data_IF_151049186653
#
_entry.id   IF_151049186653
#
_cell.length_a   1.000
_cell.length_b   1.000
_cell.length_c   1.000
_cell.angle_alpha   90.00
_cell.angle_beta   90.00
_cell.angle_gamma   90.00
#
_symmetry.space_group_name_H-M   'P 1'
#
loop_
_entity.id
_entity.type
_entity.pdbx_description
1 polymer ?
#
# COMPACT_ATOMS: atom_id res chain seq x y z
N UNK A 1 -1.93 -19.96 -5.92
CA UNK A 1 -2.84 -18.88 -7.01
C UNK A 1 -3.14 -18.11 -5.95
N UNK A 2 -2.66 -17.01 -5.07
CA UNK A 2 -3.33 -16.42 -4.15
C UNK A 2 -4.82 -15.91 -4.32
N UNK A 3 -5.13 -16.26 -3.48
CA UNK A 3 -6.52 -15.17 -3.35
C UNK A 3 -6.61 -13.82 -2.58
N UNK A 4 -6.19 -13.02 -3.11
CA UNK A 4 -6.24 -12.01 -2.55
C UNK A 4 -7.52 -11.80 -2.26
N UNK A 5 -8.34 -11.34 -1.00
CA UNK A 5 -9.42 -10.82 -0.98
C UNK A 5 -9.54 -9.52 -1.02
N UNK A 6 -9.45 -8.67 -1.75
CA UNK A 6 -9.25 -7.26 -1.96
C UNK A 6 -10.30 -6.81 -1.94
N UNK A 7 -11.37 -7.18 -1.00
CA UNK A 7 -13.00 -6.55 -0.59
C UNK A 7 -13.08 -7.40 0.50
N UNK A 8 -13.62 -6.56 1.72
CA UNK A 8 -14.29 -7.18 2.78
C UNK A 8 -15.44 -6.45 3.36
N UNK A 9 -16.24 -7.01 3.37
CA UNK A 9 -17.70 -6.45 3.27
C UNK A 9 -18.04 -6.76 4.85
N UNK A 10 -17.81 -5.51 5.28
CA UNK A 10 -18.24 -5.64 7.45
C UNK A 10 -19.41 -5.61 7.47
N UNK A 11 -20.52 -6.72 7.87
CA UNK A 11 -21.81 -6.60 8.12
C UNK A 11 -21.36 -6.74 9.78
N UNK A 12 -22.01 -5.30 10.12
CA UNK A 12 -21.96 -5.59 11.82
C UNK A 12 -23.20 -6.58 12.33
N UNK A 13 -22.93 -6.96 13.19
CA UNK A 13 -23.92 -7.44 14.08
C UNK A 13 -25.19 -7.35 14.35
N UNK A 14 -26.50 -7.33 14.47
CA UNK A 14 -27.64 -7.00 15.22
C UNK A 14 -28.54 -5.48 14.29
N UNK A 15 -28.48 -5.19 13.05
CA UNK A 15 -29.13 -4.65 12.61
C UNK A 15 -29.80 -4.84 11.46
N UNK A 16 -31.54 -4.54 10.59
CA UNK A 16 -31.99 -5.09 9.63
C UNK A 16 -30.84 -4.42 8.44
N UNK A 17 -30.26 -3.35 8.74
CA UNK A 17 -29.53 -2.61 7.84
C UNK A 17 -27.95 -2.94 7.95
N UNK A 18 -27.43 -4.06 7.19
CA UNK A 18 -26.29 -4.53 6.74
C UNK A 18 -25.66 -3.20 6.53
N UNK A 19 -24.42 -2.71 7.44
CA UNK A 19 -23.84 -1.70 6.65
C UNK A 19 -22.98 -2.11 5.43
N UNK A 20 -22.73 -2.08 4.47
CA UNK A 20 -21.77 -2.32 3.42
C UNK A 20 -20.78 -1.21 3.18
N UNK A 21 -19.50 -2.08 3.22
CA UNK A 21 -18.26 -1.02 3.45
C UNK A 21 -17.37 -1.93 2.07
N UNK A 22 -17.18 -0.98 0.73
CA UNK A 22 -16.49 -1.27 0.01
C UNK A 22 -15.23 -0.80 0.23
N UNK A 23 -13.88 -1.97 0.34
CA UNK A 23 -12.60 -1.15 0.16
C UNK A 23 -12.01 -1.16 -1.42
N UNK A 24 -11.46 -0.12 -2.11
CA UNK A 24 -11.13 0.38 -2.98
C UNK A 24 -9.45 0.26 -3.36
N UNK A 25 -8.65 -0.60 -3.28
CA UNK A 25 -7.63 -0.23 -3.99
C UNK A 25 -7.42 0.27 -4.94
N UNK A 26 -6.29 1.41 -5.48
CA UNK A 26 -6.13 2.16 -6.54
C UNK A 26 -5.99 1.31 -7.58
N UNK A 27 -5.14 0.32 -7.70
CA UNK A 27 -4.80 -0.97 -9.13
C UNK A 27 -5.68 -1.59 -9.47
N UNK A 28 -7.67 -1.30 -8.71
CA UNK A 28 -8.68 -1.41 -9.28
C UNK A 28 -9.61 -0.83 -9.66
N UNK A 29 -9.51 0.34 -9.21
CA UNK A 29 -10.62 1.41 -9.34
C UNK A 29 -11.52 1.33 -10.02
N UNK A 30 -10.95 1.43 -11.72
CA UNK A 30 -12.16 0.96 -12.45
C UNK A 30 -12.86 -0.16 -12.55
N UNK A 31 -12.43 -1.47 -12.31
CA UNK A 31 -12.63 -2.83 -12.56
C UNK A 31 -13.74 -2.83 -11.11
N UNK A 32 -13.39 -2.60 -10.09
CA UNK A 32 -13.92 -2.18 -8.60
C UNK A 32 -15.40 -1.85 -8.81
N UNK A 33 -15.06 -0.51 -9.80
CA UNK A 33 -16.41 0.22 -9.44
C UNK A 33 -17.43 -0.18 -10.56
N UNK A 34 -17.20 -1.00 -11.71
CA UNK A 34 -17.94 -1.68 -12.80
C UNK A 34 -18.67 -2.90 -12.09
N UNK A 35 -17.68 -3.77 -11.13
CA UNK A 35 -18.71 -4.91 -10.24
C UNK A 35 -19.29 -3.93 -8.91
N UNK A 36 -19.18 -2.87 -9.07
CA UNK A 36 -20.22 -2.49 -7.57
C UNK A 36 -21.18 -1.53 -8.33
N UNK A 37 -20.98 -1.12 -9.65
CA UNK A 37 -22.30 -1.00 -10.44
C UNK A 37 -23.21 -2.09 -10.51
N UNK A 38 -22.81 -3.31 -10.72
CA UNK A 38 -23.11 -4.58 -11.16
C UNK A 38 -23.86 -5.00 -10.06
N UNK A 39 -23.37 -5.17 -8.65
CA UNK A 39 -23.84 -5.98 -7.68
C UNK A 39 -25.16 -4.46 -6.20
N UNK A 40 -24.63 -3.27 -7.41
CA UNK A 40 -25.88 -2.46 -6.77
C UNK A 40 -27.11 -2.39 -7.72
N UNK A 41 -27.36 -3.04 -8.78
CA UNK A 41 -27.97 -3.14 -9.59
C UNK A 41 -28.88 -4.69 -9.59
N UNK A 42 -27.96 -5.89 -9.23
CA UNK A 42 -28.85 -7.14 -8.68
C UNK A 42 -29.26 -6.90 -6.97
N UNK A 43 -28.96 -6.79 -6.53
CA UNK A 43 -29.30 -6.87 -5.15
C UNK A 43 -29.40 -5.72 -4.52
N UNK A 44 -31.20 -5.80 -4.28
CA UNK A 44 -32.04 -4.84 -3.23
C UNK A 44 -31.58 -5.23 -1.83
N UNK A 45 -30.91 -5.76 -1.35
CA UNK A 45 -30.57 -6.32 -0.15
C UNK A 45 -29.92 -4.67 0.92
N UNK A 46 -29.37 -3.63 0.35
CA UNK A 46 -29.08 -2.93 1.21
C UNK A 46 -29.98 -1.58 0.96
N UNK A 47 -29.92 -0.46 1.95
CA UNK A 47 -31.19 0.90 1.69
C UNK A 47 -29.96 1.58 0.88
N UNK A 48 -28.33 1.33 1.77
CA UNK A 48 -27.39 2.61 1.09
C UNK A 48 -25.95 1.65 1.42
N UNK A 49 -25.03 2.33 0.82
CA UNK A 49 -23.61 1.45 0.62
C UNK A 49 -22.63 2.77 0.95
N UNK A 50 -21.86 2.45 1.69
CA UNK A 50 -20.93 3.26 2.02
C UNK A 50 -19.43 2.70 1.35
N UNK A 51 -18.69 3.65 0.49
CA UNK A 51 -17.69 3.63 -0.67
C UNK A 51 -16.08 4.58 -0.26
N UNK A 52 -15.30 3.47 0.39
CA UNK A 52 -14.13 4.14 0.84
C UNK A 52 -12.91 3.42 -0.05
N UNK A 53 -12.37 4.69 -0.44
CA UNK A 53 -10.88 4.44 -1.54
C UNK A 53 -10.20 4.58 -0.41
N UNK A 54 -9.06 3.69 -0.74
CA UNK A 54 -7.35 4.02 -0.09
C UNK A 54 -6.63 4.71 -0.73
N UNK A 55 -7.11 5.53 -2.04
CA UNK A 55 -6.27 6.50 -2.53
C UNK A 55 -7.16 7.70 -2.75
N UNK A 56 -6.84 8.62 -3.84
CA UNK A 56 -7.53 9.87 -4.48
C UNK A 56 -7.76 9.24 -5.32
N UNK A 57 -9.72 9.79 -5.73
CA UNK A 57 -10.21 9.03 -6.64
C UNK A 57 -9.98 10.73 -7.80
N UNK A 58 -9.98 9.70 -9.00
CA UNK A 58 -10.09 10.30 -10.38
C UNK A 58 -11.08 11.03 -10.76
N UNK A 59 -11.18 12.74 -10.85
CA UNK A 59 -12.58 13.36 -11.12
C UNK A 59 -12.93 12.56 -12.04
N UNK A 60 -12.78 12.10 -13.37
CA UNK A 60 -13.57 11.29 -14.10
C UNK A 60 -14.24 9.89 -13.58
N UNK A 61 -13.84 9.56 -12.38
CA UNK A 61 -14.56 8.39 -11.98
C UNK A 61 -15.78 9.36 -11.17
N UNK A 62 -15.09 10.13 -10.38
CA UNK A 62 -15.96 11.01 -9.26
C UNK A 62 -17.24 11.50 -10.35
N UNK A 63 -16.98 12.09 -11.54
CA UNK A 63 -17.83 12.41 -12.55
C UNK A 63 -18.78 11.18 -13.07
N UNK A 64 -18.90 9.99 -13.31
CA UNK A 64 -19.16 8.86 -13.77
C UNK A 64 -19.79 8.73 -12.67
N UNK A 65 -19.40 7.97 -11.64
CA UNK A 65 -20.76 8.02 -10.25
C UNK A 65 -21.83 8.84 -10.22
N UNK A 66 -21.68 9.98 -10.37
CA UNK A 66 -22.70 11.19 -10.20
C UNK A 66 -23.49 11.46 -11.34
N UNK A 67 -23.00 10.58 -12.18
CA UNK A 67 -24.12 10.58 -13.41
C UNK A 67 -24.96 9.22 -13.42
N UNK A 68 -24.51 8.74 -12.70
CA UNK A 68 -25.03 7.30 -12.68
C UNK A 68 -26.21 6.83 -11.90
N UNK A 69 -27.51 7.52 -12.17
CA UNK A 69 -28.64 7.58 -11.50
C UNK A 69 -29.00 6.22 -10.27
N UNK A 70 -28.77 4.97 -11.63
CA UNK A 70 -28.93 3.57 -10.96
C UNK A 70 -28.09 3.77 -9.43
N UNK A 71 -27.14 4.30 -9.14
CA UNK A 71 -25.84 4.07 -8.42
C UNK A 71 -25.92 5.18 -7.08
N UNK A 72 -26.14 6.11 -7.88
CA UNK A 72 -25.99 7.53 -6.73
C UNK A 72 -26.83 7.45 -5.36
N UNK A 73 -28.03 7.17 -5.34
CA UNK A 73 -29.17 7.26 -5.05
C UNK A 73 -29.65 6.15 -3.60
N UNK A 74 -28.10 4.87 -4.12
CA UNK A 74 -28.30 4.06 -3.15
C UNK A 74 -26.45 4.20 -2.26
N UNK A 75 -25.95 5.24 -2.80
CA UNK A 75 -24.58 5.77 -1.94
C UNK A 75 -24.87 6.70 -0.42
N UNK A 76 -24.46 6.12 0.38
CA UNK A 76 -24.82 7.00 1.41
C UNK A 76 -23.42 7.43 2.40
N UNK A 77 -22.41 7.02 2.18
CA UNK A 77 -20.99 8.05 1.76
C UNK A 77 -19.76 7.18 1.16
N UNK A 78 -19.25 8.12 0.24
CA UNK A 78 -17.49 8.40 -0.83
C UNK A 78 -17.28 9.26 -0.22
N UNK A 79 -15.67 8.42 0.38
CA UNK A 79 -14.54 8.88 1.08
C UNK A 79 -13.27 8.25 0.44
N UNK A 80 -11.96 9.43 0.92
CA UNK A 80 -10.85 8.79 0.29
C UNK A 80 -10.45 8.84 1.86
N UNK A 81 -9.80 7.55 1.97
CA UNK A 81 -9.25 7.31 3.46
C UNK A 81 -7.46 7.60 3.42
N UNK A 82 -6.82 7.82 2.33
CA UNK A 82 -5.16 7.82 2.22
C UNK A 82 -4.64 6.42 2.88
N UNK A 83 -4.60 5.77 3.05
CA UNK A 83 -4.78 3.98 3.43
C UNK A 83 -3.85 3.66 2.55
N UNK A 84 -2.72 3.86 1.41
CA UNK A 84 -1.96 2.55 0.54
C UNK A 84 -0.67 2.11 1.19
N UNK A 85 -0.68 1.50 2.46
CA UNK A 85 0.19 0.78 3.21
C UNK A 85 -0.20 -0.34 3.94
N UNK A 86 1.08 -1.33 4.07
CA UNK A 86 0.07 -2.14 5.18
C UNK A 86 1.27 -1.63 6.24
N UNK A 87 1.01 -2.19 7.63
CA UNK A 87 1.53 -2.06 8.92
C UNK A 87 2.17 -3.52 8.94
N UNK A 88 3.62 -3.76 9.29
CA UNK A 88 3.99 -4.79 9.37
C UNK A 88 4.08 -5.02 10.96
N UNK A 89 4.54 -3.70 11.66
CA UNK A 89 4.61 -3.97 13.18
C UNK A 89 4.26 -2.60 13.36
N UNK A 90 4.38 -2.41 14.59
CA UNK A 90 4.36 -0.75 15.34
C UNK A 90 5.06 0.17 14.93
N UNK A 91 6.47 -0.13 14.50
CA UNK A 91 7.13 1.21 13.18
C UNK A 91 7.53 0.88 11.82
N UNK A 92 7.04 -0.46 11.61
CA UNK A 92 7.71 -1.02 10.29
C UNK A 92 6.28 -0.71 9.41
N UNK A 93 6.24 -0.71 8.04
CA UNK A 93 5.28 -0.36 7.01
C UNK A 93 5.71 -0.74 5.70
N UNK A 94 5.00 -1.55 4.80
CA UNK A 94 5.08 -2.01 3.61
C UNK A 94 4.43 -1.08 2.08
N UNK A 95 4.72 -0.71 1.14
CA UNK A 95 3.75 -0.54 -0.31
C UNK A 95 4.29 -1.40 -0.74
N UNK A 96 3.18 -2.46 -1.07
CA UNK A 96 3.11 -3.82 -2.13
C UNK A 96 3.39 -3.36 -2.79
N UNK A 97 4.59 -3.19 -3.54
CA UNK A 97 5.07 -3.53 -4.97
C UNK A 97 6.49 -4.22 -5.31
N UNK A 98 5.83 -5.61 -5.76
CA UNK A 98 7.10 -6.38 -5.49
C UNK A 98 8.15 -5.69 -6.50
N UNK A 99 7.81 -5.54 -7.62
CA UNK A 99 8.51 -5.12 -8.89
C UNK A 99 9.19 -3.86 -8.68
N UNK A 100 9.06 -3.11 -7.78
CA UNK A 100 9.63 -1.63 -7.76
C UNK A 100 11.33 -1.38 -8.27
N UNK A 101 11.99 -2.76 -7.71
CA UNK A 101 13.61 -2.68 -7.57
C UNK A 101 13.85 -2.98 -9.38
N UNK A 102 13.09 -3.86 -10.20
CA UNK A 102 12.74 -4.50 -11.71
C UNK A 102 12.52 -3.20 -12.45
N UNK A 103 11.31 -2.50 -12.09
CA UNK A 103 10.93 -1.52 -12.97
C UNK A 103 11.53 0.16 -12.47
N UNK A 104 12.27 -0.05 -11.85
CA UNK A 104 12.85 1.25 -11.77
C UNK A 104 14.54 1.08 -11.88
N UNK A 105 14.93 0.13 -11.66
CA UNK A 105 16.32 -0.35 -12.14
C UNK A 105 17.25 -1.76 -12.92
N UNK A 106 16.02 -1.97 -13.40
CA UNK A 106 15.91 -2.84 -14.07
C UNK A 106 16.23 -3.08 -15.80
N UNK A 107 16.65 -3.69 -16.10
CA UNK A 107 17.16 -3.68 -18.15
C UNK A 107 15.71 -2.73 -18.78
N UNK A 108 14.49 -3.09 -18.39
CA UNK A 108 13.33 -1.82 -19.41
C UNK A 108 12.75 -0.64 -18.75
N UNK A 109 14.29 -0.14 -18.11
CA UNK A 109 13.66 1.32 -17.79
C UNK A 109 13.88 2.30 -18.36
N UNK A 110 13.92 2.37 -19.54
CA UNK A 110 13.82 3.12 -21.04
C UNK A 110 12.70 3.60 -21.34
N UNK A 111 11.32 2.92 -20.54
CA UNK A 111 10.26 3.13 -20.86
C UNK A 111 9.69 4.34 -19.66
N UNK A 112 10.11 5.70 -20.01
CA UNK A 112 9.45 6.78 -19.65
C UNK A 112 8.27 6.92 -19.03
N UNK A 113 7.09 6.22 -19.59
CA UNK A 113 6.34 6.36 -18.87
C UNK A 113 5.71 5.35 -17.92
N UNK A 114 6.42 4.25 -17.85
CA UNK A 114 6.32 3.24 -16.92
C UNK A 114 7.25 3.77 -15.67
N UNK A 115 7.88 4.36 -15.81
CA UNK A 115 9.06 4.84 -14.96
C UNK A 115 8.31 5.77 -14.09
N UNK A 116 7.80 7.09 -14.92
CA UNK A 116 7.45 8.16 -13.73
C UNK A 116 5.56 7.10 -13.33
N UNK A 117 4.92 6.36 -14.15
CA UNK A 117 4.24 5.85 -13.22
C UNK A 117 4.39 4.86 -12.11
N UNK A 118 5.35 4.35 -12.26
CA UNK A 118 6.51 4.11 -10.83
C UNK A 118 6.34 4.72 -10.02
N UNK A 119 7.23 5.50 -10.25
CA UNK A 119 7.57 6.50 -9.38
C UNK A 119 6.56 7.78 -8.58
N UNK A 120 5.25 8.04 -9.21
CA UNK A 120 4.09 8.33 -8.67
C UNK A 120 3.35 7.69 -8.03
N UNK A 121 3.12 6.53 -8.54
CA UNK A 121 2.55 5.46 -7.56
C UNK A 121 3.09 5.44 -6.38
N UNK A 122 4.82 5.09 -6.15
CA UNK A 122 5.64 5.18 -4.76
C UNK A 122 4.73 6.36 -4.12
N UNK A 123 5.31 7.70 -4.67
CA UNK A 123 5.38 8.90 -3.91
C UNK A 123 3.62 9.11 -3.58
N UNK A 124 2.69 8.46 -4.23
CA UNK A 124 1.18 8.63 -3.63
C UNK A 124 1.28 7.74 -2.06
N UNK A 125 1.75 6.27 -2.56
CA UNK A 125 2.04 5.57 -1.24
C UNK A 125 2.42 5.88 0.19
N UNK A 126 3.51 6.45 -0.23
CA UNK A 126 4.47 6.52 0.78
C UNK A 126 3.68 7.97 1.58
N UNK A 127 3.42 9.21 0.67
CA UNK A 127 2.20 10.36 1.46
C UNK A 127 1.39 9.69 1.99
N UNK A 128 0.28 8.26 1.93
CA UNK A 128 -0.68 8.25 2.56
C UNK A 128 -0.22 7.79 3.84
N UNK A 129 0.71 7.42 4.27
CA UNK A 129 1.33 7.23 5.87
C UNK A 129 1.45 8.65 6.43
N UNK A 130 1.84 9.45 5.92
CA UNK A 130 1.72 10.87 6.76
C UNK A 130 0.02 11.44 6.97
N UNK A 131 -0.65 11.21 5.48
CA UNK A 131 -1.82 11.45 5.64
C UNK A 131 -2.79 10.82 6.61
N UNK A 132 -2.23 9.70 7.10
CA UNK A 132 -3.05 8.77 8.75
C UNK A 132 -2.71 9.26 9.70
N UNK A 133 -1.48 9.41 9.66
CA UNK A 133 -0.40 9.97 11.07
C UNK A 133 -0.54 11.42 11.59
N UNK A 134 -0.85 12.19 10.14
CA UNK A 134 -1.30 13.58 10.38
C UNK A 134 -0.02 13.99 10.74
N UNK A 135 1.39 13.84 10.13
CA UNK A 135 2.38 14.36 10.47
C UNK A 135 3.06 15.10 9.00
N UNK A 136 3.12 16.37 8.97
CA UNK A 136 3.89 16.80 8.40
C UNK A 136 5.71 16.65 7.77
N UNK A 137 6.19 16.17 7.09
CA UNK A 137 7.57 15.91 7.43
C UNK A 137 8.32 16.60 6.60
N UNK A 138 9.54 17.21 6.89
CA UNK A 138 10.97 17.96 6.54
C UNK A 138 11.12 16.67 5.16
N UNK A 139 11.41 16.68 3.94
CA UNK A 139 11.73 15.23 3.34
C UNK A 139 13.07 15.90 2.91
N UNK A 140 13.89 14.52 3.33
CA UNK A 140 15.74 14.82 2.96
C UNK A 140 16.55 13.20 2.21
N UNK A 141 16.84 13.36 1.64
CA UNK A 141 17.26 12.56 0.87
C UNK A 141 18.70 12.50 0.52
N UNK A 142 19.69 11.31 0.06
CA UNK A 142 20.57 11.68 -0.41
C UNK A 142 20.61 12.17 -1.92
N UNK A 143 22.00 13.18 -1.69
CA UNK A 143 22.30 14.02 -2.38
C UNK A 143 22.84 13.05 -3.31
N UNK A 144 22.36 12.98 -5.01
CA UNK A 144 23.49 12.47 -6.04
C UNK A 144 24.77 13.44 -6.18
N UNK A 145 26.29 12.21 -5.89
CA UNK A 145 27.31 13.07 -6.23
C UNK A 145 27.34 13.91 -7.52
N UNK A 146 27.71 15.08 -8.20
CA UNK A 146 27.49 15.80 -8.63
C UNK A 146 27.90 14.93 -10.35
N UNK A 147 26.65 14.56 -11.01
CA UNK A 147 27.68 13.92 -12.56
C UNK A 147 28.18 14.87 -13.06
N UNK A 148 29.82 14.35 -13.27
CA UNK A 148 30.47 15.00 -14.36
C UNK A 148 29.97 14.89 -15.29
N UNK A 149 29.83 16.53 -16.12
CA UNK A 149 29.10 16.41 -17.28
C UNK A 149 29.16 15.71 -18.70
N UNK A 150 30.27 14.53 -18.60
CA UNK A 150 30.37 14.08 -19.61
C UNK A 150 29.70 12.62 -19.39
N UNK A 151 29.15 12.11 -18.35
CA UNK A 151 28.35 10.71 -18.24
C UNK A 151 26.89 10.98 -17.92
N UNK A 152 26.18 10.02 -19.05
CA UNK A 152 25.11 9.82 -19.89
C UNK A 152 24.35 10.17 -18.36
N UNK A 153 23.08 11.18 -18.20
CA UNK A 153 22.61 10.39 -16.93
C UNK A 153 21.28 9.41 -17.12
N UNK A 154 21.58 8.24 -16.55
CA UNK A 154 20.53 7.60 -16.90
C UNK A 154 19.17 7.30 -15.82
N UNK A 155 18.06 6.79 -15.89
CA UNK A 155 16.55 7.28 -15.22
C UNK A 155 16.85 6.37 -14.23
N UNK A 156 17.86 5.61 -13.97
CA UNK A 156 18.22 4.91 -12.31
C UNK A 156 18.95 6.41 -11.35
N UNK A 157 19.71 7.15 -11.93
CA UNK A 157 20.34 7.93 -11.27
C UNK A 157 19.42 9.64 -10.81
N UNK A 158 18.12 9.01 -11.38
CA UNK A 158 17.15 10.68 -11.49
C UNK A 158 16.24 9.77 -10.01
N UNK A 159 16.31 8.61 -10.21
CA UNK A 159 15.35 7.89 -8.62
C UNK A 159 15.63 8.47 -7.51
N UNK A 160 16.46 8.92 -7.01
CA UNK A 160 16.82 9.21 -5.82
C UNK A 160 16.38 10.97 -5.29
N UNK A 161 16.54 11.70 -6.80
CA UNK A 161 16.24 13.21 -6.39
C UNK A 161 14.51 13.07 -7.08
N UNK A 162 14.01 12.12 -7.77
CA UNK A 162 12.67 12.56 -8.58
C UNK A 162 11.58 11.47 -7.50
N UNK A 163 11.95 10.80 -6.74
CA UNK A 163 11.22 10.65 -6.02
C UNK A 163 10.63 11.22 -4.64
N UNK A 164 11.53 11.71 -4.13
CA UNK A 164 11.64 12.77 -2.74
C UNK A 164 10.76 13.83 -3.57
N UNK A 165 11.01 14.30 -4.57
CA UNK A 165 10.42 16.00 -5.31
C UNK A 165 8.70 15.23 -5.56
N UNK A 166 8.22 13.96 -6.15
CA UNK A 166 7.65 13.50 -5.92
C UNK A 166 6.50 13.45 -4.71
N UNK A 167 7.27 13.11 -3.86
CA UNK A 167 6.32 12.82 -2.58
C UNK A 167 5.96 14.35 -2.18
N UNK A 168 7.34 15.06 -2.20
CA UNK A 168 6.76 16.51 -1.61
C UNK A 168 6.12 17.27 -1.91
N UNK A 169 5.69 16.89 -3.64
CA UNK A 169 4.42 17.51 -4.30
C UNK A 169 3.14 17.14 -3.82
N UNK A 170 2.88 15.57 -3.77
CA UNK A 170 1.49 15.09 -3.51
C UNK A 170 1.57 15.61 -1.88
N UNK A 171 2.53 15.34 -0.56
CA UNK A 171 2.02 15.80 0.68
C UNK A 171 2.07 17.61 0.85
N UNK A 172 2.65 18.45 -0.02
CA UNK A 172 2.13 19.80 0.54
C UNK A 172 0.95 20.11 -0.02
N UNK A 173 -0.17 19.08 -1.03
CA UNK A 173 -1.10 18.97 -1.00
C UNK A 173 -2.47 18.94 0.05
N UNK A 174 -1.93 17.99 0.89
CA UNK A 174 -2.83 17.51 2.15
C UNK A 174 -3.07 18.97 3.23
N UNK A 175 -1.96 19.96 2.88
CA UNK A 175 -2.24 21.05 3.95
C UNK A 175 -3.59 21.69 3.51
N UNK A 176 -4.01 21.29 2.57
CA UNK A 176 -5.19 22.13 1.91
C UNK A 176 -6.30 21.15 1.93
N UNK A 177 -6.09 19.84 1.29
CA UNK A 177 -7.29 18.82 1.81
C UNK A 177 -7.40 18.29 2.95
N UNK A 178 -6.58 17.95 3.64
CA UNK A 178 -6.73 17.22 5.27
C UNK A 178 -7.30 18.46 5.40
N UNK A 179 -8.17 18.16 6.58
CA UNK A 179 -8.83 18.67 7.75
C UNK A 179 -7.42 18.91 9.21
N UNK A 180 -7.40 20.10 9.15
CA UNK A 180 -6.87 20.30 10.53
C UNK A 180 -5.05 19.53 10.20
N UNK A 181 -4.95 19.20 9.16
CA UNK A 181 -3.47 18.94 8.93
C UNK A 181 -1.95 19.98 9.11
N UNK A 182 -1.01 19.45 9.71
CA UNK A 182 0.19 20.75 10.22
C UNK A 182 0.16 21.47 9.05
N UNK A 183 0.88 22.83 9.22
CA UNK A 183 1.50 23.90 8.27
C UNK A 183 2.80 24.00 8.04
N UNK A 184 3.38 23.45 9.60
CA UNK A 184 4.89 23.35 9.42
C UNK A 184 5.46 22.28 9.54
N UNK A 185 6.53 21.82 9.71
CA UNK A 185 7.06 20.73 9.45
C UNK A 185 7.16 19.89 10.95
N UNK A 186 6.40 18.76 11.05
CA UNK A 186 6.70 18.19 12.58
C UNK A 186 7.38 16.58 12.75
N UNK A 187 8.42 16.36 11.45
CA UNK A 187 9.06 15.31 11.41
C UNK A 187 9.98 15.43 10.38
N UNK A 188 10.68 14.48 10.42
CA UNK A 188 11.85 14.26 9.25
C UNK A 188 11.22 12.88 8.61
N UNK A 189 11.60 13.24 7.01
CA UNK A 189 11.13 12.00 6.10
C UNK A 189 12.54 11.50 5.65
N UNK A 190 13.43 10.34 5.80
CA UNK A 190 14.60 10.28 5.08
C UNK A 190 14.14 9.14 3.88
N UNK A 191 14.43 9.43 2.34
CA UNK A 191 14.37 8.73 1.70
C UNK A 191 15.59 8.54 1.33
N UNK A 192 16.18 7.20 1.13
CA UNK A 192 17.13 6.83 0.57
C UNK A 192 16.84 5.80 -0.33
N UNK A 193 18.00 5.23 -1.50
CA UNK A 193 17.91 4.11 -2.11
C UNK A 193 18.78 3.23 -1.93
N UNK A 194 18.43 1.55 -2.43
CA UNK A 194 19.19 0.28 -1.91
C UNK A 194 20.90 0.81 -1.97
N UNK A 195 21.13 1.33 -2.91
CA UNK A 195 23.17 1.41 -3.40
C UNK A 195 23.44 1.83 -1.53
N UNK A 196 22.58 2.38 -0.94
CA UNK A 196 23.65 3.31 0.04
C UNK A 196 24.17 2.34 1.10
N UNK A 197 23.64 0.37 1.07
CA UNK A 197 23.71 -0.57 1.39
C UNK A 197 23.90 -2.02 0.75
N UNK A 198 24.61 -2.15 -0.01
CA UNK A 198 24.63 -3.86 -0.79
C UNK A 198 25.11 -4.57 -0.07
N UNK A 199 25.48 -4.76 1.05
CA UNK A 199 25.73 -5.88 2.17
C UNK A 199 24.43 -6.48 3.07
N UNK A 200 23.51 -5.56 3.74
CA UNK A 200 22.64 -5.93 4.12
C UNK A 200 21.46 -6.88 3.82
N UNK A 201 21.05 -6.40 2.88
CA UNK A 201 20.66 -7.58 2.03
C UNK A 201 20.58 -9.66 1.67
N UNK A 202 22.02 -9.51 1.46
CA UNK A 202 22.46 -10.68 1.49
C UNK A 202 23.30 -11.29 2.56
N UNK A 203 23.71 -10.57 3.75
CA UNK A 203 24.33 -11.39 4.47
C UNK A 203 23.26 -12.18 5.24
N UNK A 204 23.65 -13.53 5.75
CA UNK A 204 22.83 -14.13 6.97
C UNK A 204 22.98 -13.20 8.32
N UNK A 205 22.10 -13.17 9.00
CA UNK A 205 21.39 -12.37 10.20
C UNK A 205 21.02 -13.35 11.11
N UNK A 206 21.91 -12.99 12.55
CA UNK A 206 21.79 -14.03 13.59
C UNK A 206 20.52 -13.39 14.37
N UNK A 207 19.39 -12.50 14.08
CA UNK A 207 18.47 -12.20 14.80
C UNK A 207 17.44 -13.38 14.62
N UNK A 208 16.74 -13.52 15.85
CA UNK A 208 15.91 -14.45 15.80
C UNK A 208 14.48 -14.58 14.97
N UNK A 209 13.81 -13.48 14.21
CA UNK A 209 13.02 -13.00 13.04
C UNK A 209 13.80 -13.19 11.96
N UNK A 210 14.99 -12.67 11.63
CA UNK A 210 15.60 -12.34 10.25
C UNK A 210 16.12 -14.13 10.07
N UNK A 211 16.41 -14.66 11.16
CA UNK A 211 16.53 -16.01 10.79
C UNK A 211 15.27 -16.99 10.02
N UNK A 212 14.26 -16.89 11.42
CA UNK A 212 13.36 -17.54 10.32
C UNK A 212 12.75 -16.91 9.36
N UNK A 213 13.03 -15.75 8.62
CA UNK A 213 12.85 -15.24 7.14
C UNK A 213 13.85 -15.58 6.26
N UNK A 214 14.49 -15.90 6.72
CA UNK A 214 15.78 -16.63 5.72
C UNK A 214 16.00 -18.23 5.65
N UNK A 215 15.74 -19.06 6.75
CA UNK A 215 16.07 -20.50 6.87
C UNK A 215 15.23 -21.30 6.73
N UNK A 216 13.84 -20.64 6.95
CA UNK A 216 12.44 -21.21 7.02
C UNK A 216 11.35 -20.91 5.81
N UNK A 217 10.99 -21.93 5.28
CA UNK A 217 9.47 -21.66 4.29
C UNK A 217 8.49 -20.75 4.93
N UNK A 218 8.75 -19.57 4.96
CA UNK A 218 8.30 -18.77 5.36
C UNK A 218 7.16 -18.12 4.19
N UNK A 219 5.47 -18.39 4.39
CA UNK A 219 4.34 -17.11 3.54
C UNK A 219 4.16 -15.76 4.03
N UNK A 220 4.92 -14.95 4.12
CA UNK A 220 4.73 -13.67 5.20
C UNK A 220 5.15 -14.37 6.62
N UNK A 221 4.03 -13.63 7.20
CA UNK A 221 4.46 -14.17 8.60
C UNK A 221 3.84 -15.86 9.29
N UNK A 222 3.46 -16.17 8.08
CA UNK A 222 2.97 -18.14 8.55
C UNK A 222 4.16 -18.91 7.97
N UNK A 223 4.52 -19.84 9.34
CA UNK A 223 4.92 -20.61 9.59
C UNK A 223 4.36 -21.84 9.58
N UNK A 224 4.73 -23.10 8.75
CA UNK A 224 4.09 -23.89 8.51
C UNK A 224 4.69 -25.23 9.36
N UNK A 225 4.99 -25.99 10.69
CA UNK A 225 5.98 -26.84 11.26
C UNK A 225 4.74 -28.26 11.28
N UNK A 226 5.56 -29.53 11.61
CA UNK A 226 4.85 -30.69 11.65
C UNK A 226 5.04 -31.31 13.24
N UNK A 227 3.92 -31.70 14.34
CA UNK A 227 4.01 -31.93 15.41
C UNK A 227 3.65 -33.36 15.39
N UNK A 228 4.00 -34.03 15.88
CA UNK A 228 3.69 -35.78 16.35
C UNK A 228 2.15 -35.80 17.17
N UNK A 229 1.49 -36.13 15.98
CA UNK A 229 0.19 -36.66 16.43
C UNK A 229 0.01 -37.30 18.01
N UNK A 230 -1.05 -37.11 18.96
CA UNK A 230 -1.10 -37.74 20.29
C UNK A 230 -1.96 -39.43 20.06
N UNK A 231 -2.52 -39.37 18.42
CA UNK A 231 -3.26 -40.59 18.38
C UNK A 231 -2.72 -41.55 17.25
N UNK A 232 -1.92 -41.28 16.39
CA UNK A 232 -2.05 -42.40 14.98
C UNK A 232 -0.56 -42.35 14.60
N UNK A 233 0.74 -41.96 15.44
CA UNK A 233 2.08 -41.62 15.07
C UNK A 233 1.95 -41.02 13.48
N UNK A 234 0.80 -40.62 12.82
CA UNK A 234 0.86 -39.43 11.53
C UNK A 234 1.90 -38.44 12.48
N UNK A 235 2.45 -37.49 11.53
CA UNK A 235 2.70 -36.14 11.72
C UNK A 235 1.37 -35.42 11.30
N UNK A 236 1.30 -34.22 12.18
CA UNK A 236 0.08 -33.43 11.98
C UNK A 236 0.80 -31.67 11.29
N UNK A 237 0.64 -31.66 10.58
CA UNK A 237 1.14 -29.77 10.22
C UNK A 237 0.47 -29.11 10.86
N UNK A 238 1.05 -28.29 11.43
CA UNK A 238 0.69 -26.66 12.28
C UNK A 238 0.55 -25.59 11.58
N UNK A 239 0.04 -24.42 11.42
CA UNK A 239 -0.13 -23.58 10.84
C UNK A 239 -0.20 -22.57 12.27
N UNK A 240 0.96 -21.48 12.08
CA UNK A 240 0.96 -20.10 13.22
C UNK A 240 1.34 -19.25 12.41
N UNK A 241 0.74 -18.03 12.95
CA UNK A 241 1.13 -16.73 12.15
C UNK A 241 2.28 -15.70 13.54
N UNK A 242 3.14 -15.76 12.77
CA UNK A 242 4.20 -14.67 13.74
C UNK A 242 3.97 -14.09 13.82
N UNK A 243 2.79 -13.37 15.07
CA UNK A 243 2.95 -11.65 15.32
C UNK A 243 3.20 -10.60 16.62
N UNK A 244 2.95 -9.46 16.61
CA UNK A 244 3.26 -8.81 17.31
C UNK A 244 2.60 -9.22 18.54
N UNK A 245 1.37 -9.85 18.68
CA UNK A 245 0.25 -10.53 19.67
C UNK A 245 1.19 -11.69 20.57
N UNK A 246 1.86 -12.67 19.79
CA UNK A 246 2.51 -13.58 20.41
C UNK A 246 3.26 -13.10 21.66
N UNK A 247 3.18 -13.85 22.86
CA UNK A 247 3.89 -13.48 23.96
C UNK A 247 5.54 -13.93 24.26
N UNK A 248 5.59 -14.82 23.21
CA UNK A 248 7.00 -15.35 23.66
C UNK A 248 7.81 -14.35 22.76
#
# INVERSE_FOLDING_TARGET
>A
MKEFHWWKTFSGEGSLCRLWMLYISSNLQKRMLSCFCLTCQEENLCTRKHVYFSSPIPKDLVSRIKNDTSVLPRIGALREMNLEYFSMDSQGYITDQERVLEDLFGKDVENSRKFNTCLNTMAVRITTVFASLKEFPFVRYRATKALDSSTVTSFRDLVPTKLPAAVWNHITTYKSTICNYPQTETCELLILDRSVDQIAPVIHEWTYDAMCHDLLDMDGNKYLYEVPSKTDGQHEKKEVLLEDHDPV
#
